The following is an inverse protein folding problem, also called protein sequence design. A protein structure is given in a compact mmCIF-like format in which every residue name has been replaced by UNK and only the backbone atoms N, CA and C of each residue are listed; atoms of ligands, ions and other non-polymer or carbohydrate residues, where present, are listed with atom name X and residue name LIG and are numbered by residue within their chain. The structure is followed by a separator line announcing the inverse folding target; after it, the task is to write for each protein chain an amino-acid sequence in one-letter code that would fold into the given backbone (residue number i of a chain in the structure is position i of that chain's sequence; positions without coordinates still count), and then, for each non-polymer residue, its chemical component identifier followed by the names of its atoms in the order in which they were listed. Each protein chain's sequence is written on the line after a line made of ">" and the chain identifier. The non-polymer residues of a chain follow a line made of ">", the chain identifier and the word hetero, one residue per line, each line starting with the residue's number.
data_IF_886202964334
#
_entry.id   IF_886202964334
#
_cell.length_a   1.000
_cell.length_b   1.000
_cell.length_c   1.000
_cell.angle_alpha   90.00
_cell.angle_beta   90.00
_cell.angle_gamma   90.00
#
_symmetry.space_group_name_H-M   'P 1'
#
loop_
_entity.id
_entity.type
_entity.pdbx_description
1 polymer ?
#
# COMPACT_ATOMS: atom_id res chain seq x y z
N UNK A 1 4.93 11.26 -18.83
CA UNK A 1 4.96 10.39 -17.54
C UNK A 1 5.41 11.07 -15.48
N UNK A 2 4.55 11.95 -15.77
CA UNK A 2 5.29 13.25 -14.14
C UNK A 2 4.18 13.10 -13.75
N UNK A 3 3.04 13.03 -14.03
CA UNK A 3 1.89 13.43 -12.93
C UNK A 3 1.93 13.53 -11.63
N UNK A 4 2.28 12.38 -10.95
CA UNK A 4 2.19 11.92 -10.00
C UNK A 4 3.10 12.83 -8.50
N UNK A 5 4.32 13.42 -9.25
CA UNK A 5 5.08 13.94 -8.14
C UNK A 5 4.45 15.32 -8.24
N UNK A 6 3.26 16.12 -8.42
CA UNK A 6 2.61 17.09 -8.04
C UNK A 6 1.43 16.55 -7.12
N UNK A 7 1.24 15.00 -6.76
CA UNK A 7 0.35 14.85 -6.00
C UNK A 7 0.88 15.01 -4.29
N UNK A 8 -0.46 14.73 -3.98
CA UNK A 8 -0.02 15.28 -1.87
C UNK A 8 0.68 13.86 -2.11
N UNK A 9 0.12 12.98 -1.86
CA UNK A 9 0.73 11.63 -1.40
C UNK A 9 2.27 11.57 -1.62
N UNK A 10 2.53 11.84 -2.67
CA UNK A 10 4.24 11.79 -3.07
C UNK A 10 4.81 12.78 -2.51
N UNK A 11 4.33 14.44 -2.44
CA UNK A 11 5.10 14.79 -1.38
C UNK A 11 4.77 14.55 0.10
N UNK A 12 4.39 13.71 0.16
CA UNK A 12 3.86 12.99 1.90
C UNK A 12 4.88 11.92 2.26
N UNK A 13 5.40 11.32 0.91
CA UNK A 13 6.40 10.29 1.42
C UNK A 13 7.30 10.64 1.59
N UNK A 14 8.22 10.05 2.11
CA UNK A 14 9.68 9.89 2.50
C UNK A 14 10.60 9.71 2.01
N UNK A 15 11.88 10.11 1.11
CA UNK A 15 13.07 9.74 0.22
C UNK A 15 13.27 8.38 -0.18
N UNK A 16 13.30 7.49 0.85
CA UNK A 16 13.24 5.88 0.63
C UNK A 16 11.79 5.26 0.00
N UNK A 17 10.92 5.51 -0.06
CA UNK A 17 9.64 5.73 -0.45
C UNK A 17 9.32 6.16 -1.56
N UNK A 18 9.81 7.59 -1.60
CA UNK A 18 9.50 7.98 -3.37
C UNK A 18 10.43 7.51 -3.89
N UNK A 19 11.90 6.84 -3.87
CA UNK A 19 12.91 5.97 -4.80
C UNK A 19 11.82 4.75 -5.22
N UNK A 20 11.06 3.80 -4.46
CA UNK A 20 10.31 2.84 -4.61
C UNK A 20 9.37 2.92 -5.78
N UNK A 21 8.68 4.27 -5.48
CA UNK A 21 7.56 4.77 -6.65
C UNK A 21 8.33 5.07 -7.93
N UNK A 22 9.46 5.67 -7.67
CA UNK A 22 10.29 6.31 -9.19
C UNK A 22 10.79 4.84 -9.58
N UNK A 23 10.75 3.65 -9.05
CA UNK A 23 11.21 2.28 -9.86
C UNK A 23 10.23 1.66 -9.99
N UNK A 24 9.01 1.55 -9.41
CA UNK A 24 7.69 0.93 -9.94
C UNK A 24 7.23 1.63 -11.49
N UNK A 25 8.02 2.83 -11.53
CA UNK A 25 7.30 3.67 -12.54
C UNK A 25 8.10 3.36 -13.69
N UNK A 26 9.26 3.49 -13.74
CA UNK A 26 10.47 3.09 -14.62
C UNK A 26 10.55 1.83 -15.34
N UNK A 27 10.19 0.47 -13.98
CA UNK A 27 9.94 -0.91 -14.01
C UNK A 27 8.79 -1.07 -15.73
N UNK A 28 7.72 0.03 -15.11
CA UNK A 28 6.15 -0.24 -15.98
C UNK A 28 6.78 0.66 -17.76
N UNK A 29 7.30 1.24 -17.37
CA UNK A 29 7.52 1.89 -18.67
C UNK A 29 8.51 1.42 -19.56
N UNK A 30 9.74 0.58 -18.82
CA UNK A 30 10.43 -0.38 -19.65
C UNK A 30 9.55 -1.91 -20.02
N UNK A 31 9.12 -2.14 -19.22
CA UNK A 31 8.13 -3.22 -20.17
C UNK A 31 6.82 -3.03 -20.66
N UNK A 32 6.56 -1.43 -20.91
CA UNK A 32 5.79 -1.47 -21.97
C UNK A 32 6.57 -1.06 -23.07
N UNK A 33 7.66 -0.92 -23.04
CA UNK A 33 8.60 -0.45 -24.68
C UNK A 33 9.24 -2.41 -24.64
N UNK A 34 8.95 -3.31 -23.69
CA UNK A 34 9.53 -4.64 -24.19
C UNK A 34 8.76 -5.07 -25.09
N UNK A 35 9.65 -5.80 -26.66
CA UNK A 35 9.28 -7.08 -27.44
C UNK A 35 8.61 -8.79 -26.93
N UNK A 36 9.42 -8.63 -25.89
CA UNK A 36 9.17 -9.87 -24.84
C UNK A 36 8.26 -9.77 -23.91
N UNK A 37 7.30 -10.28 -23.22
CA UNK A 37 6.23 -10.52 -22.81
C UNK A 37 6.61 -11.60 -21.17
N UNK A 38 5.87 -10.90 -20.33
CA UNK A 38 6.13 -11.80 -18.97
C UNK A 38 5.12 -12.84 -18.61
N UNK A 39 5.34 -13.88 -17.91
CA UNK A 39 3.72 -14.23 -17.67
C UNK A 39 3.49 -13.54 -16.51
N UNK A 40 3.59 -13.11 -15.49
CA UNK A 40 3.67 -12.21 -14.72
C UNK A 40 4.63 -10.81 -14.21
N UNK A 41 3.73 -9.74 -14.00
CA UNK A 41 4.41 -8.61 -14.18
C UNK A 41 4.10 -8.13 -12.66
N UNK A 42 3.92 -8.94 -11.44
CA UNK A 42 3.80 -8.74 -10.42
C UNK A 42 5.36 -8.23 -9.53
N UNK A 43 6.07 -7.95 -10.31
CA UNK A 43 7.58 -7.36 -10.18
C UNK A 43 7.69 -5.58 -10.10
N UNK A 44 6.71 -5.38 -11.71
CA UNK A 44 6.77 -3.77 -11.91
C UNK A 44 5.93 -3.57 -9.99
N UNK A 45 4.77 -4.52 -9.86
CA UNK A 45 4.18 -3.41 -8.58
C UNK A 45 4.97 -3.53 -6.90
N UNK A 46 5.55 -4.43 -7.27
CA UNK A 46 6.40 -4.82 -5.81
C UNK A 46 6.97 -3.52 -5.45
N UNK A 47 7.51 -2.53 -5.76
CA UNK A 47 8.25 -1.43 -5.38
C UNK A 47 7.29 -0.56 -4.55
N UNK A 48 6.22 -0.27 -5.39
CA UNK A 48 5.39 0.53 -5.09
C UNK A 48 4.27 0.28 -3.83
N UNK A 49 3.67 -0.71 -3.77
CA UNK A 49 3.95 -2.22 -2.77
C UNK A 49 4.18 -1.80 -1.44
N UNK A 50 5.61 -1.93 -1.58
CA UNK A 50 6.22 -1.70 0.00
C UNK A 50 6.74 -0.45 0.25
N UNK A 51 6.27 0.86 -1.37
CA UNK A 51 6.38 2.15 -0.78
C UNK A 51 5.47 2.20 0.26
N UNK A 52 3.96 1.75 -0.27
CA UNK A 52 2.51 1.64 0.09
C UNK A 52 2.31 1.61 2.01
N UNK A 53 3.24 0.21 2.20
CA UNK A 53 3.24 -0.24 3.38
C UNK A 53 4.05 0.62 4.21
N UNK A 54 5.55 1.45 3.77
CA UNK A 54 6.09 2.73 4.55
C UNK A 54 4.93 3.68 4.68
N UNK A 55 4.07 4.11 3.57
CA UNK A 55 3.01 5.40 3.38
C UNK A 55 1.94 5.03 4.88
N UNK A 56 1.42 3.85 5.13
CA UNK A 56 0.62 2.97 6.07
C UNK A 56 1.52 3.38 7.04
N UNK A 57 2.73 3.15 7.50
CA UNK A 57 3.20 2.98 8.61
C UNK A 57 3.54 4.30 9.22
N UNK A 58 3.69 5.49 8.41
CA UNK A 58 4.15 6.78 8.48
C UNK A 58 2.80 7.34 8.58
N UNK A 59 1.72 7.00 8.24
CA UNK A 59 0.12 7.58 8.49
C UNK A 59 -0.30 7.24 9.82
N UNK A 60 0.00 5.76 10.00
CA UNK A 60 -0.52 5.62 11.68
C UNK A 60 1.09 6.15 12.42
N UNK A 61 1.42 6.75 12.53
CA UNK A 61 2.63 7.47 13.71
C UNK A 61 2.13 9.08 13.87
N UNK A 62 1.39 9.27 12.44
CA UNK A 62 1.32 10.68 12.30
C UNK A 62 -0.60 10.73 12.91
N UNK A 63 -1.09 9.84 12.79
CA UNK A 63 -2.22 10.00 13.85
C UNK A 63 -2.38 9.08 14.86
N UNK A 64 -0.97 9.22 15.48
CA UNK A 64 -0.50 8.31 16.99
C UNK A 64 -1.55 7.30 17.03
N UNK A 65 -1.58 6.38 15.68
CA UNK A 65 -2.59 5.24 16.41
C UNK A 65 -1.93 3.93 16.88
N UNK A 66 0.10 4.01 16.60
CA UNK A 66 1.21 3.54 16.93
C UNK A 66 1.96 4.50 17.40
N UNK A 67 3.11 3.67 18.37
CA UNK A 67 4.50 4.39 18.91
C UNK A 67 5.48 4.36 17.72
N UNK A 68 6.30 5.57 17.96
CA UNK A 68 8.08 5.35 17.79
C UNK A 68 8.13 3.84 17.58
N UNK A 69 8.80 3.36 18.74
CA UNK A 69 8.61 2.39 18.54
C UNK A 69 8.37 1.01 17.79
N UNK A 70 6.78 0.90 17.72
CA UNK A 70 6.09 0.19 16.81
C UNK A 70 6.24 0.40 15.29
N UNK A 71 7.09 1.95 14.66
CA UNK A 71 7.28 2.68 13.66
C UNK A 71 8.79 1.87 13.35
N UNK A 72 10.06 1.96 13.89
CA UNK A 72 10.96 1.32 14.02
C UNK A 72 11.30 -0.08 14.29
N UNK A 73 10.00 -0.65 14.80
CA UNK A 73 10.41 -1.50 14.98
C UNK A 73 10.04 -3.04 14.39
N UNK A 74 10.93 -4.17 14.12
CA UNK A 74 10.45 -5.32 13.17
C UNK A 74 9.25 -5.62 12.95
N UNK A 75 8.80 -5.86 14.20
CA UNK A 75 7.90 -6.70 14.89
C UNK A 75 6.25 -6.53 14.42
N UNK A 76 6.23 -4.83 14.19
CA UNK A 76 4.72 -4.68 13.55
C UNK A 76 4.59 -4.59 12.07
N UNK A 77 3.86 -5.43 11.77
CA UNK A 77 3.11 -6.07 10.64
C UNK A 77 1.63 -5.43 10.21
N UNK A 78 1.83 -4.34 8.93
CA UNK A 78 0.52 -3.91 8.78
C UNK A 78 -0.43 -4.72 8.40
N UNK A 79 -0.47 -5.94 8.13
CA UNK A 79 -1.26 -6.57 7.77
C UNK A 79 -2.10 -7.32 8.66
N UNK A 80 -1.80 -7.94 9.64
CA UNK A 80 -2.27 -7.93 11.12
C UNK A 80 -3.00 -6.86 11.81
N UNK A 81 -2.19 -5.59 11.86
CA UNK A 81 -2.59 -4.69 12.21
C UNK A 81 -3.81 -3.58 11.63
N UNK A 82 -3.75 -4.27 10.55
CA UNK A 82 -4.95 -3.48 9.87
C UNK A 82 -6.14 -4.46 8.95
N UNK A 83 -6.29 -5.42 9.48
CA UNK A 83 -7.14 -6.82 9.48
C UNK A 83 -8.24 -6.25 9.91
N UNK A 84 -9.53 -5.88 9.41
CA UNK A 84 -10.50 -6.33 9.66
C UNK A 84 -11.38 -7.19 10.88
N UNK A 85 -10.98 -8.09 10.32
CA UNK A 85 -11.43 -10.25 10.67
C UNK A 85 -10.74 -10.51 11.71
N UNK A 86 -9.77 -9.32 12.27
CA UNK A 86 -8.43 -9.77 13.09
C UNK A 86 -9.60 -10.39 15.03
N UNK A 87 -9.13 -11.66 15.10
CA UNK A 87 -9.92 -12.52 16.49
C UNK A 87 -9.76 -11.54 17.20
N UNK A 88 -10.70 -11.15 18.17
CA UNK A 88 -10.81 -10.31 19.56
C UNK A 88 -9.52 -10.34 20.65
N UNK A 89 -8.95 -11.61 20.30
CA UNK A 89 -8.18 -11.78 21.48
C UNK A 89 -6.64 -11.24 20.77
N UNK A 90 -6.30 -11.22 19.99
CA UNK A 90 -5.21 -10.39 19.17
C UNK A 90 -5.81 -8.74 18.64
N UNK A 91 -6.89 -8.23 19.27
CA UNK A 91 -7.14 -6.93 18.97
C UNK A 91 -6.45 -6.00 20.25
N UNK A 92 -5.39 -6.01 20.79
CA UNK A 92 -5.09 -5.03 21.50
C UNK A 92 -3.80 -4.57 20.54
N UNK A 93 -4.34 -3.06 20.82
CA UNK A 93 -3.62 -2.27 19.68
C UNK A 93 -3.76 -2.05 18.50
N UNK A 94 -4.93 -2.94 17.88
CA UNK A 94 -5.77 -2.89 17.02
C UNK A 94 -5.55 -1.26 16.02
N UNK A 95 -4.95 -1.42 15.14
CA UNK A 95 -5.38 -0.27 14.41
C UNK A 95 -6.21 0.02 13.12
N UNK A 96 -6.87 -0.62 13.14
CA UNK A 96 -8.06 -1.23 11.76
C UNK A 96 -9.16 -0.08 13.29
N UNK A 97 -9.61 -0.76 14.08
CA UNK A 97 -10.47 -0.84 15.04
C UNK A 97 -10.03 1.47 15.05
N UNK A 98 -8.98 1.64 15.90
CA UNK A 98 -8.49 2.96 15.97
C UNK A 98 -8.86 3.74 14.92
N UNK A 99 -8.76 3.52 13.61
CA UNK A 99 -8.83 4.24 12.35
C UNK A 99 -10.36 4.29 12.18
N UNK A 100 -10.96 3.40 11.86
CA UNK A 100 -12.82 3.24 12.15
C UNK A 100 -12.92 4.12 13.42
N UNK A 101 -13.10 4.03 14.45
CA UNK A 101 -12.79 5.31 15.82
C UNK A 101 -12.87 6.87 15.15
N UNK A 102 -11.41 6.87 14.83
CA UNK A 102 -10.87 8.18 14.42
C UNK A 102 -11.37 9.05 12.76
N UNK A 103 -12.14 7.79 12.00
CA UNK A 103 -12.99 8.59 10.95
C UNK A 103 -14.50 8.20 10.98
N UNK A 104 -14.95 7.64 11.92
CA UNK A 104 -16.32 7.89 11.79
C UNK A 104 -17.07 6.62 11.20
N UNK A 105 -15.69 5.68 9.99
CA UNK A 105 -16.58 5.13 9.10
C UNK A 105 -15.46 3.87 9.02
N UNK A 106 -15.93 2.65 8.49
CA UNK A 106 -15.43 1.43 8.33
C UNK A 106 -14.37 1.45 6.72
N UNK A 107 -15.15 2.29 5.95
CA UNK A 107 -14.38 2.86 4.43
C UNK A 107 -13.32 3.11 4.25
N UNK A 108 -12.91 3.92 4.85
CA UNK A 108 -11.28 4.22 4.56
C UNK A 108 -10.68 2.99 5.13
N UNK A 109 -10.46 2.73 6.67
CA UNK A 109 -9.94 1.70 7.24
C UNK A 109 -9.75 0.33 6.04
N UNK A 110 -11.26 -0.01 5.58
CA UNK A 110 -11.35 -1.59 4.62
C UNK A 110 -10.81 -1.18 3.54
N UNK A 111 -10.82 0.13 2.49
CA UNK A 111 -9.98 0.43 1.22
C UNK A 111 -8.56 0.65 1.73
N UNK A 112 -8.03 1.08 2.81
CA UNK A 112 -6.48 0.97 2.79
C UNK A 112 -5.92 -0.61 2.80
N UNK A 113 -6.89 -1.39 3.76
CA UNK A 113 -6.48 -2.83 3.78
C UNK A 113 -6.67 -3.35 2.20
N UNK A 114 -8.17 -3.09 1.70
CA UNK A 114 -8.30 -3.99 0.81
C UNK A 114 -7.31 -4.02 -0.14
N UNK A 115 -6.51 -2.38 -0.38
CA UNK A 115 -5.52 -2.95 -1.55
C UNK A 115 -3.93 -2.99 -1.10
N UNK A 116 -4.15 -3.31 0.39
CA UNK A 116 -3.04 -3.64 1.12
C UNK A 116 -2.71 -5.44 0.41
N UNK A 117 -3.62 -5.53 0.99
CA UNK A 117 -3.93 -6.94 0.72
C UNK A 117 -3.73 -8.19 -0.64
N UNK A 118 -4.68 -6.95 -2.22
CA UNK A 118 -4.20 -7.04 -3.28
C UNK A 118 -3.02 -7.21 -3.99
N UNK A 119 -2.23 -5.73 -3.61
CA UNK A 119 -1.49 -5.40 -3.89
C UNK A 119 0.39 -5.64 -2.99
N UNK A 120 0.05 -6.08 -2.07
CA UNK A 120 1.49 -6.76 -1.45
C UNK A 120 1.24 -8.32 -0.58
N UNK A 121 -0.39 -8.61 -0.25
CA UNK A 121 -0.20 -9.60 -0.02
C UNK A 121 -0.47 -11.10 -0.91
N UNK A 122 -1.56 -11.03 -2.08
CA UNK A 122 -2.64 -11.69 -3.18
C UNK A 122 -1.14 -11.64 -3.78
N UNK A 123 -0.61 -11.01 -4.74
CA UNK A 123 -0.05 -10.99 -5.43
C UNK A 123 1.22 -11.69 -5.77
N UNK A 124 2.03 -11.45 -4.15
CA UNK A 124 3.30 -12.14 -4.10
C UNK A 124 3.37 -13.61 -3.27
N UNK A 125 1.85 -14.16 -3.02
CA UNK A 125 1.94 -15.31 -2.74
C UNK A 125 1.65 -16.36 -3.66
N UNK A 126 2.63 -17.38 -3.39
CA UNK A 126 2.13 -18.50 -5.03
C UNK A 126 1.17 -19.31 -4.02
N UNK A 127 0.00 -19.90 -4.35
CA UNK A 127 -1.33 -20.48 -4.36
C UNK A 127 -1.09 -21.61 -5.17
N UNK A 128 -0.66 -23.18 -4.80
CA UNK A 128 -0.73 -24.07 -6.01
C UNK A 128 -1.88 -24.51 -6.87
N UNK A 129 -3.37 -23.93 -6.12
CA UNK A 129 -4.96 -24.19 -6.95
C UNK A 129 -5.01 -23.51 -7.74
N UNK A 130 -4.38 -22.02 -7.34
CA UNK A 130 -4.73 -20.69 -7.94
C UNK A 130 -3.79 -19.62 -8.36
N UNK A 131 -3.21 -19.84 -9.44
CA UNK A 131 -1.71 -19.18 -9.92
C UNK A 131 -2.77 -17.57 -10.37
N UNK A 132 -1.52 -16.51 -9.23
CA UNK A 132 -2.67 -14.99 -9.13
C UNK A 132 -1.33 -14.10 -10.53
N UNK A 133 -1.22 -14.33 -11.49
CA UNK A 133 -0.09 -13.48 -12.46
C UNK A 133 -0.89 -12.66 -12.56
N UNK A 134 -0.33 -11.47 -12.99
CA UNK A 134 -0.85 -10.24 -13.28
C UNK A 134 -0.27 -9.52 -15.01
N UNK A 135 -1.08 -9.44 -15.25
CA UNK A 135 -0.62 -8.39 -16.83
C UNK A 135 -0.43 -7.50 -16.66
N UNK A 136 1.07 -6.85 -17.52
CA UNK A 136 1.21 -5.42 -17.21
C UNK A 136 0.49 -4.18 -17.05
N UNK A 137 -0.84 -4.49 -17.64
CA UNK A 137 -2.31 -3.44 -17.80
C UNK A 137 -2.57 -3.51 -16.01
N UNK A 138 -2.80 -5.00 -15.75
CA UNK A 138 -3.26 -5.30 -14.18
C UNK A 138 -2.19 -4.24 -13.29
N UNK A 139 -0.90 -4.58 -13.61
CA UNK A 139 0.08 -4.20 -12.66
C UNK A 139 0.38 -2.16 -12.82
N UNK A 140 -0.16 -1.46 -14.20
CA UNK A 140 -0.23 -0.36 -14.16
C UNK A 140 -1.73 0.23 -13.38
N UNK A 141 -2.90 -0.79 -13.34
CA UNK A 141 -4.22 0.02 -12.37
C UNK A 141 -3.76 -0.52 -10.77
N UNK A 142 -3.19 -1.39 -10.47
CA UNK A 142 -2.68 -1.28 -9.36
C UNK A 142 -1.52 -0.45 -8.96
N UNK A 143 -0.78 0.10 -9.32
CA UNK A 143 0.21 1.17 -9.34
C UNK A 143 -0.57 2.83 -8.94
N UNK A 144 -1.76 2.62 -10.19
CA UNK A 144 -2.65 3.88 -9.95
C UNK A 144 -3.37 3.98 -8.89
N UNK A 145 -3.87 2.72 -8.43
CA UNK A 145 -5.28 1.95 -7.26
C UNK A 145 -4.13 3.08 -5.61
N UNK A 146 -2.99 1.76 -5.42
CA UNK A 146 -1.99 2.59 -4.66
C UNK A 146 -2.04 4.20 -4.64
N UNK A 147 -1.98 4.87 -5.21
CA UNK A 147 -1.80 6.29 -5.65
C UNK A 147 -2.61 7.45 -4.76
N UNK A 148 -3.90 6.35 -5.60
CA UNK A 148 -5.33 7.05 -5.68
C UNK A 148 -5.76 6.93 -4.23
N UNK A 149 -5.24 5.16 -2.94
CA UNK A 149 -5.90 5.19 -1.81
C UNK A 149 -5.06 5.97 -1.27
N UNK A 150 -3.72 6.32 -1.25
CA UNK A 150 -2.50 7.41 -0.16
C UNK A 150 -3.46 8.59 -0.80
N UNK A 151 -3.87 9.35 -1.67
CA UNK A 151 -4.27 10.40 -1.99
C UNK A 151 -5.73 10.68 -1.31
N UNK A 152 -6.36 9.95 -1.54
CA UNK A 152 -7.76 9.44 -0.41
C UNK A 152 -7.55 9.56 1.03
N UNK A 153 -6.82 9.07 1.03
CA UNK A 153 -6.46 8.49 2.84
C UNK A 153 -5.89 10.33 3.13
N UNK A 154 -4.96 10.61 2.51
CA UNK A 154 -4.35 12.28 3.46
C UNK A 154 -5.66 13.10 3.61
N UNK A 155 -6.81 13.56 1.92
CA UNK A 155 -7.71 14.27 2.48
C UNK A 155 -8.82 13.59 3.47
N UNK A 156 -9.23 12.95 3.90
CA UNK A 156 -9.82 11.46 4.88
C UNK A 156 -9.31 11.88 6.11
N UNK A 157 -8.03 12.38 6.16
CA UNK A 157 -7.45 12.17 7.54
C UNK A 157 -7.09 14.07 7.87
N UNK A 158 -7.18 14.74 6.81
CA UNK A 158 -6.70 15.90 7.04
C UNK A 158 -5.23 16.23 7.07
N UNK A 159 -4.81 15.33 6.72
CA UNK A 159 -2.96 15.78 6.30
C UNK A 159 -2.82 16.34 4.70
N UNK A 160 -3.33 16.65 4.03
CA UNK A 160 -3.39 17.47 3.16
C UNK A 160 -4.60 17.63 2.61
#
# INVERSE_FOLDING_TARGET
>A
MESYRETNWWKYLEEPMQDLVKESFLLLERERGSRDGWHDYSFVVFPMAKAYEGFLKKLFLDLKLISRQQYFGEHFRIGRALNPNLPKRYRSGWVYGKLVDYCGSEDLPLTLWGVWKKARNQIFHFFPDHHQFISLGQASRLIDELGGVMEQALRGCRLA
#
